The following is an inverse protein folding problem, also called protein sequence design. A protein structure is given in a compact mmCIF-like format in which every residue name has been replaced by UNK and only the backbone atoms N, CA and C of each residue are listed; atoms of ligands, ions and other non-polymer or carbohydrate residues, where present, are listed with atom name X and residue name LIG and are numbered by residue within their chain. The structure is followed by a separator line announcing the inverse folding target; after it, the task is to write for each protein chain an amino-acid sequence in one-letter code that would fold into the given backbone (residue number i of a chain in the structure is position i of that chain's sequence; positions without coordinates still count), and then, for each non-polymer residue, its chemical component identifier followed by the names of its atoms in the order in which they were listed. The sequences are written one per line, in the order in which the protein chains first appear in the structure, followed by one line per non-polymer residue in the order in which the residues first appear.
data_IF_209993313840
#
_entry.id   IF_209993313840
#
_cell.length_a   1.000
_cell.length_b   1.000
_cell.length_c   1.000
_cell.angle_alpha   90.00
_cell.angle_beta   90.00
_cell.angle_gamma   90.00
#
_symmetry.space_group_name_H-M   'P 1'
#
loop_
_entity.id
_entity.type
_entity.pdbx_description
1 polymer ?
#
# COMPACT_ATOMS: atom_id res chain seq x y z
N UNK A 1 11.33 3.90 18.42
CA UNK A 1 11.64 4.49 17.17
C UNK A 1 11.42 3.06 16.43
N UNK A 2 10.63 3.25 15.15
CA UNK A 2 10.71 2.38 14.14
C UNK A 2 11.99 2.75 13.14
N UNK A 3 12.93 2.27 13.06
CA UNK A 3 13.98 2.89 11.83
C UNK A 3 13.40 1.40 10.66
N UNK A 4 13.78 2.14 9.39
CA UNK A 4 13.52 1.27 8.04
C UNK A 4 14.96 0.73 7.93
N UNK A 5 15.34 -0.52 7.78
CA UNK A 5 16.35 -1.32 7.37
C UNK A 5 16.79 -1.49 5.47
N UNK A 6 17.41 -0.61 4.87
CA UNK A 6 17.40 -0.83 3.67
C UNK A 6 16.71 -2.52 3.16
N UNK A 7 17.83 -3.52 3.63
CA UNK A 7 18.64 -4.48 3.26
C UNK A 7 17.09 -5.69 3.99
N UNK A 8 16.36 -5.24 5.04
CA UNK A 8 15.32 -5.98 5.57
C UNK A 8 14.25 -5.77 4.67
N UNK A 9 14.05 -4.58 4.32
CA UNK A 9 12.77 -4.48 3.17
C UNK A 9 13.21 -5.39 2.10
N UNK A 10 14.50 -5.32 1.40
CA UNK A 10 14.42 -5.81 0.27
C UNK A 10 14.28 -7.45 0.49
N UNK A 11 14.59 -7.79 1.94
CA UNK A 11 13.86 -9.70 1.81
C UNK A 11 12.31 -9.23 1.87
N UNK A 12 11.88 -8.58 2.38
CA UNK A 12 10.27 -8.20 2.24
C UNK A 12 9.81 -8.93 1.02
N UNK A 13 10.71 -7.54 0.48
CA UNK A 13 10.26 -7.84 -1.49
C UNK A 13 10.31 -9.04 -1.85
N UNK A 14 11.35 -9.58 -2.15
CA UNK A 14 11.86 -11.13 -2.71
C UNK A 14 10.40 -11.89 -1.46
N UNK A 15 9.96 -12.15 -0.88
CA UNK A 15 8.85 -12.61 -0.46
C UNK A 15 7.72 -12.39 -0.83
N UNK A 16 7.63 -11.61 -1.19
CA UNK A 16 6.34 -10.52 -2.09
C UNK A 16 6.42 -11.35 -3.25
N UNK A 17 7.88 -10.53 -4.05
CA UNK A 17 7.48 -11.51 -5.40
C UNK A 17 7.79 -12.83 -5.60
N UNK A 18 8.19 -13.98 -4.42
CA UNK A 18 8.23 -15.79 -4.31
C UNK A 18 6.25 -15.50 -4.52
N UNK A 19 5.32 -14.73 -3.94
CA UNK A 19 3.65 -14.98 -3.89
C UNK A 19 3.97 -15.65 -2.80
N UNK A 20 4.41 -15.69 -1.91
CA UNK A 20 4.19 -16.18 0.04
C UNK A 20 3.79 -15.30 0.39
N UNK A 21 3.49 -14.30 0.15
CA UNK A 21 2.81 -13.05 0.72
C UNK A 21 2.18 -12.52 -0.07
N UNK A 22 1.09 -11.54 0.45
CA UNK A 22 -0.16 -10.72 -0.51
C UNK A 22 -0.20 -9.80 0.33
N UNK A 23 -0.61 -7.98 0.03
CA UNK A 23 -0.91 -7.50 0.80
C UNK A 23 -2.43 -7.21 0.39
N UNK A 24 -3.14 -7.36 0.88
CA UNK A 24 -4.18 -6.90 1.49
C UNK A 24 -4.57 -5.20 1.29
N UNK A 25 -5.05 -5.22 -0.42
CA UNK A 25 -5.95 -3.71 -0.66
C UNK A 25 -7.45 -3.72 -0.92
N UNK A 26 -7.35 -2.50 -0.02
CA UNK A 26 -9.02 -2.30 0.76
C UNK A 26 -9.46 -1.75 -0.78
N UNK A 27 -8.98 -0.57 -0.78
CA UNK A 27 -9.32 0.64 -1.83
C UNK A 27 -8.26 0.69 -2.89
N UNK A 28 -8.67 1.04 -3.76
CA UNK A 28 -7.70 2.08 -4.93
C UNK A 28 -8.29 3.32 -5.26
N UNK A 29 -7.94 4.47 -5.14
CA UNK A 29 -8.93 5.42 -5.15
C UNK A 29 -7.65 6.42 -6.23
N UNK A 30 -8.23 7.56 -7.33
CA UNK A 30 -7.16 8.36 -8.31
C UNK A 30 -6.56 9.47 -7.03
N UNK A 31 -5.35 9.62 -7.43
CA UNK A 31 -4.00 10.57 -6.42
C UNK A 31 -5.23 12.10 -6.28
N UNK A 32 -5.81 12.25 -6.83
CA UNK A 32 -7.40 13.47 -6.89
C UNK A 32 -7.92 12.95 -5.24
N UNK A 33 -8.32 12.37 -4.93
CA UNK A 33 -9.25 11.61 -4.18
C UNK A 33 -7.95 11.23 -2.48
N UNK A 34 -7.17 12.06 -2.66
CA UNK A 34 -5.84 11.69 -1.66
C UNK A 34 -6.50 12.15 -0.19
N UNK A 35 -6.91 13.24 0.06
CA UNK A 35 -7.87 13.63 1.04
C UNK A 35 -9.23 12.69 1.49
N UNK A 36 -9.73 12.01 0.83
CA UNK A 36 -10.83 11.20 1.50
C UNK A 36 -9.38 9.93 1.79
N UNK A 37 -8.74 9.63 0.89
CA UNK A 37 -8.07 8.34 1.50
C UNK A 37 -7.60 8.57 2.73
N UNK A 38 -7.37 9.82 3.13
CA UNK A 38 -6.47 9.88 4.10
C UNK A 38 -7.70 9.77 5.43
N UNK A 39 -8.94 10.49 5.45
CA UNK A 39 -9.84 10.35 5.91
C UNK A 39 -10.33 8.68 5.98
N UNK A 40 -10.23 8.08 5.42
CA UNK A 40 -10.49 6.52 5.43
C UNK A 40 -9.35 6.42 6.24
N UNK A 41 -8.59 6.58 5.97
CA UNK A 41 -6.88 6.08 6.88
C UNK A 41 -6.93 6.51 8.66
N UNK A 42 -7.45 7.29 8.87
CA UNK A 42 -7.39 7.85 10.20
C UNK A 42 -9.01 7.21 11.03
N UNK A 43 -9.79 6.64 10.17
CA UNK A 43 -10.89 6.27 10.36
C UNK A 43 -10.80 3.91 11.46
N UNK A 44 -9.53 4.05 11.34
CA UNK A 44 -9.41 2.93 12.15
C UNK A 44 -9.72 1.74 11.70
N UNK A 45 -10.61 1.33 10.76
CA UNK A 45 -11.94 0.52 9.98
C UNK A 45 -11.33 -0.08 8.83
N UNK A 46 -10.10 0.56 8.42
CA UNK A 46 -9.43 0.13 7.16
C UNK A 46 -8.50 -1.29 7.35
N UNK A 47 -8.98 -2.72 7.19
CA UNK A 47 -8.58 -3.78 6.93
C UNK A 47 -7.66 -3.61 5.38
N UNK A 48 -6.44 -3.50 6.25
CA UNK A 48 -5.25 -3.45 4.77
C UNK A 48 -4.82 -2.21 3.85
N UNK A 49 -4.82 -2.05 2.72
CA UNK A 49 -3.90 -0.88 2.34
C UNK A 49 -4.76 0.14 1.18
N UNK A 50 -4.81 1.13 1.93
CA UNK A 50 -5.09 2.22 0.53
C UNK A 50 -4.18 2.46 -0.54
N UNK A 51 -4.61 2.25 -1.43
CA UNK A 51 -3.52 2.58 -2.65
C UNK A 51 -4.18 3.55 -4.01
N UNK A 52 -3.47 4.52 -3.63
CA UNK A 52 -3.17 5.67 -4.45
C UNK A 52 -2.90 5.78 -5.99
N UNK A 53 -3.69 5.69 -7.18
CA UNK A 53 -3.11 5.56 -8.76
C UNK A 53 -3.09 7.16 -8.79
N UNK A 54 -1.36 6.99 -9.73
CA UNK A 54 -1.05 8.19 -10.30
C UNK A 54 -0.77 8.25 -11.55
N UNK A 55 -1.33 6.88 -12.06
CA UNK A 55 -1.40 7.22 -13.60
C UNK A 55 -2.30 5.97 -14.34
N UNK A 56 -2.52 6.12 -14.95
CA UNK A 56 -3.85 4.46 -15.80
C UNK A 56 -2.75 3.52 -16.24
N UNK A 57 -2.98 2.13 -15.61
CA UNK A 57 -2.14 0.89 -16.37
C UNK A 57 -2.29 0.84 -16.92
N UNK A 58 -0.45 0.55 -17.89
CA UNK A 58 -0.27 0.42 -19.47
C UNK A 58 -1.03 -0.78 -19.92
N UNK A 59 -1.39 -0.36 -20.65
CA UNK A 59 -2.12 -1.63 -21.93
C UNK A 59 -1.15 -2.69 -22.16
#
# INVERSE_FOLDING_TARGET
MTQADGKELAQIANIIDEKKIKPIVTTVLPLADAQKAHEMSKSGHTSGKIVLRIAEEPK
#
